data_IF_059421866718
#
_entry.id   IF_059421866718
#
_cell.length_a   1.000
_cell.length_b   1.000
_cell.length_c   1.000
_cell.angle_alpha   90.00
_cell.angle_beta   90.00
_cell.angle_gamma   90.00
#
_symmetry.space_group_name_H-M   'P 1'
#
loop_
_entity.id
_entity.type
_entity.pdbx_description
1 polymer ?
#
# COMPACT_ATOMS: atom_id res chain seq x y z
N UNK A 1 1.01 -11.82 -5.50
CA UNK A 1 0.81 -11.04 -3.74
C UNK A 1 2.47 -10.86 -3.65
N UNK A 2 2.41 -9.60 -3.84
CA UNK A 2 4.39 -9.31 -3.38
C UNK A 2 4.56 -9.48 -1.55
N UNK A 3 6.20 -9.76 -1.36
CA UNK A 3 6.03 -10.11 -0.11
C UNK A 3 7.28 -8.86 0.03
N UNK A 4 7.36 -8.36 1.75
CA UNK A 4 8.60 -7.58 1.75
C UNK A 4 9.93 -7.79 0.98
N UNK A 5 10.09 -8.85 1.35
CA UNK A 5 11.07 -9.57 0.51
C UNK A 5 11.45 -9.10 -0.78
N UNK A 6 10.69 -9.73 -1.47
CA UNK A 6 10.51 -9.61 -3.04
C UNK A 6 10.48 -8.12 -3.33
N UNK A 7 10.00 -7.00 -2.38
CA UNK A 7 9.73 -5.71 -2.50
C UNK A 7 11.49 -4.81 -2.43
N UNK A 8 12.02 -5.87 -1.26
CA UNK A 8 13.14 -4.97 -0.91
C UNK A 8 14.10 -5.85 -2.18
N UNK A 9 13.68 -6.49 -2.93
CA UNK A 9 14.83 -7.21 -3.55
C UNK A 9 14.53 -6.30 -5.55
N UNK A 10 13.45 -6.03 -5.05
CA UNK A 10 13.19 -5.35 -6.22
C UNK A 10 13.73 -3.93 -6.27
N UNK A 11 13.84 -3.18 -4.98
CA UNK A 11 14.55 -1.79 -4.66
C UNK A 11 15.64 -1.59 -4.50
N UNK A 12 16.35 -3.02 -4.23
CA UNK A 12 18.07 -2.90 -4.57
C UNK A 12 18.02 -3.03 -5.93
N UNK A 13 17.50 -3.96 -6.55
CA UNK A 13 18.12 -3.95 -7.97
C UNK A 13 17.76 -2.87 -8.77
N UNK A 14 16.88 -1.76 -8.39
CA UNK A 14 16.77 -0.59 -9.27
C UNK A 14 17.13 0.54 -8.77
N UNK A 15 18.03 0.25 -7.70
CA UNK A 15 18.88 0.97 -6.38
C UNK A 15 20.33 1.67 -7.18
N UNK A 16 20.79 1.19 -8.12
CA UNK A 16 21.77 1.53 -9.13
C UNK A 16 21.58 2.43 -10.08
N UNK A 17 20.15 2.51 -10.60
CA UNK A 17 19.89 3.36 -11.97
C UNK A 17 18.93 4.69 -11.37
N UNK A 18 17.97 4.70 -10.70
CA UNK A 18 17.32 5.80 -10.42
C UNK A 18 17.17 6.83 -8.65
N UNK A 19 17.61 5.14 -7.57
CA UNK A 19 17.11 6.28 -5.98
C UNK A 19 18.74 6.67 -5.86
N UNK A 20 18.45 8.23 -5.80
CA UNK A 20 19.39 8.79 -5.15
C UNK A 20 18.91 8.70 -3.35
N UNK A 21 18.04 8.60 -2.72
CA UNK A 21 17.58 8.45 -1.42
C UNK A 21 16.33 7.34 -1.62
N UNK A 22 16.60 6.23 -1.04
CA UNK A 22 16.23 4.79 -0.96
C UNK A 22 14.70 5.29 0.10
N UNK A 23 14.77 6.01 0.89
CA UNK A 23 14.10 6.10 1.75
C UNK A 23 13.71 7.71 2.17
N UNK A 24 13.68 8.35 0.94
CA UNK A 24 12.90 9.56 0.49
C UNK A 24 11.76 9.48 0.17
N UNK A 25 11.02 10.81 0.06
CA UNK A 25 9.33 10.61 0.11
C UNK A 25 9.10 9.94 -1.05
N UNK A 26 7.88 9.37 -1.25
CA UNK A 26 6.97 8.78 -2.38
C UNK A 26 5.77 9.57 -2.40
N UNK A 27 5.31 9.77 -3.67
CA UNK A 27 3.66 10.12 -3.84
C UNK A 27 2.89 9.41 -3.00
N UNK A 28 1.53 10.40 -3.07
CA UNK A 28 0.40 9.06 -2.39
C UNK A 28 -0.50 8.63 -3.22
N UNK A 29 -0.35 7.73 -3.39
CA UNK A 29 -1.37 7.23 -4.23
C UNK A 29 -2.92 6.72 -3.39
N UNK A 30 -4.13 7.79 -4.27
CA UNK A 30 -5.01 8.05 -3.55
C UNK A 30 -5.66 7.07 -4.66
N UNK A 31 -6.44 6.17 -3.82
CA UNK A 31 -7.23 5.09 -3.61
C UNK A 31 -8.71 5.53 -3.71
N UNK A 32 -9.29 5.20 -5.04
CA UNK A 32 -10.99 5.59 -5.49
C UNK A 32 -11.23 3.79 -6.13
N UNK A 33 -12.46 3.64 -5.70
CA UNK A 33 -13.36 2.88 -5.89
C UNK A 33 -14.16 3.32 -7.01
N UNK A 34 -14.65 3.06 -8.35
CA UNK A 34 -14.98 3.80 -9.27
C UNK A 34 -16.08 2.29 -9.78
N UNK A 35 -15.58 1.43 -9.57
CA UNK A 35 -16.43 -0.08 -10.29
C UNK A 35 -17.52 -0.77 -9.29
N UNK A 36 -18.17 -1.03 -9.58
CA UNK A 36 -19.21 -1.88 -8.87
C UNK A 36 -18.52 -2.91 -8.04
N UNK A 37 -18.42 -2.73 -6.37
CA UNK A 37 -17.34 -3.94 -5.49
C UNK A 37 -18.44 -4.80 -5.13
N UNK A 38 -19.83 -4.98 -5.35
CA UNK A 38 -21.00 -5.78 -4.70
C UNK A 38 -20.48 -6.83 -4.83
N UNK A 39 -20.36 -8.27 -3.85
CA UNK A 39 -19.79 -9.42 -3.94
C UNK A 39 -18.99 -9.21 -3.96
N UNK A 40 -18.10 -8.79 -4.03
CA UNK A 40 -16.27 -8.21 -3.39
C UNK A 40 -16.26 -8.20 -1.93
N UNK A 41 -15.19 -8.76 -1.35
CA UNK A 41 -14.95 -8.39 -0.29
C UNK A 41 -13.88 -7.10 -0.31
N UNK A 42 -14.27 -6.01 0.73
CA UNK A 42 -12.92 -4.77 0.38
C UNK A 42 -12.14 -4.84 0.81
N UNK A 43 -11.35 -5.99 1.92
CA UNK A 43 -10.51 -5.52 2.34
C UNK A 43 -9.48 -6.05 1.32
N UNK A 44 -9.91 -7.37 0.50
CA UNK A 44 -9.38 -7.74 -0.51
C UNK A 44 -9.08 -7.16 -1.41
N UNK A 45 -9.57 -5.91 -2.18
CA UNK A 45 -10.11 -5.00 -2.89
C UNK A 45 -8.97 -3.94 -2.74
N UNK A 46 -8.98 -3.60 -1.31
CA UNK A 46 -7.85 -2.79 -1.05
C UNK A 46 -6.30 -3.02 -0.63
N UNK A 47 -6.35 -4.56 -0.22
CA UNK A 47 -5.08 -5.48 0.40
C UNK A 47 -4.40 -4.92 -1.94
N UNK A 48 -5.48 -5.71 -2.86
CA UNK A 48 -5.07 -5.30 -4.35
C UNK A 48 -4.17 -4.57 -4.68
N UNK A 49 -5.04 -3.40 -4.51
CA UNK A 49 -4.91 -1.78 -4.77
C UNK A 49 -3.26 -1.75 -4.05
N UNK A 50 -2.92 -1.66 -2.72
CA UNK A 50 -1.94 -1.66 -1.48
C UNK A 50 -0.61 -2.54 -2.01
N UNK A 51 -0.79 -3.65 -3.14
CA UNK A 51 0.40 -5.04 -3.53
C UNK A 51 0.52 -3.97 -4.67
N UNK A 52 -0.22 -3.70 -5.46
CA UNK A 52 0.35 -2.41 -6.50
C UNK A 52 0.72 -1.61 -6.63
N UNK A 53 0.69 -0.67 -5.68
CA UNK A 53 1.67 0.10 -5.23
C UNK A 53 3.13 -0.08 -4.46
N UNK A 54 2.58 -0.90 -3.87
CA UNK A 54 4.05 -1.77 -3.46
C UNK A 54 5.15 -1.98 -4.17
N UNK A 55 4.56 -2.51 -5.43
CA UNK A 55 5.77 -3.25 -6.64
C UNK A 55 5.87 -2.13 -7.22
N UNK A 56 4.62 -1.34 -7.76
CA UNK A 56 5.36 0.03 -8.21
C UNK A 56 6.37 0.76 -7.46
N UNK A 57 6.42 1.14 -6.33
CA UNK A 57 7.53 1.85 -5.55
C UNK A 57 8.67 1.22 -5.47
N UNK A 58 8.59 -0.35 -5.22
CA UNK A 58 9.59 -1.02 -5.37
C UNK A 58 10.48 -1.26 -6.48
N UNK A 59 10.07 -1.14 -7.45
CA UNK A 59 10.52 -0.90 -9.02
C UNK A 59 11.38 -0.01 -8.82
N UNK A 60 10.79 1.12 -8.58
CA UNK A 60 11.25 2.03 -8.83
C UNK A 60 12.47 2.76 -7.32
N UNK A 61 12.88 1.68 -6.84
CA UNK A 61 13.87 1.81 -5.66
C UNK A 61 13.39 2.45 -4.08
N UNK A 62 12.60 2.29 -4.20
CA UNK A 62 11.46 3.03 -2.86
C UNK A 62 11.44 1.64 -2.05
N UNK A 63 11.47 1.66 -0.36
CA UNK A 63 11.15 0.90 0.44
C UNK A 63 9.99 1.22 1.40
N UNK A 64 9.03 2.32 0.71
CA UNK A 64 7.75 2.64 0.97
C UNK A 64 6.94 2.73 0.44
N UNK A 65 5.51 2.78 0.66
CA UNK A 65 4.29 3.38 0.12
C UNK A 65 3.50 4.03 0.90
N UNK A 66 2.90 4.64 0.32
CA UNK A 66 1.91 6.03 1.27
C UNK A 66 0.90 5.58 -0.02
N UNK A 67 -0.38 5.18 0.47
CA UNK A 67 -1.87 5.24 0.12
C UNK A 67 -2.56 6.11 1.51
N UNK A 68 -3.91 7.02 0.43
CA UNK A 68 -4.43 7.72 0.56
C UNK A 68 -5.89 7.09 0.09
N UNK A 69 -7.07 6.18 1.31
CA UNK A 69 -8.35 6.00 0.84
C UNK A 69 -8.96 7.06 1.14
N UNK A 70 -9.78 7.78 0.12
CA UNK A 70 -10.87 8.71 0.31
C UNK A 70 -12.13 8.68 -0.30
N UNK A 71 -12.63 6.90 0.09
CA UNK A 71 -13.59 6.93 -0.18
C UNK A 71 -14.44 6.72 0.53
N UNK A 72 -15.40 7.40 0.97
CA UNK A 72 -16.25 6.99 2.38
C UNK A 72 -17.32 5.36 2.72
N UNK A 73 -17.29 5.19 1.55
CA UNK A 73 -17.88 3.77 1.85
C UNK A 73 -16.86 2.70 2.12
N UNK A 74 -15.42 2.99 1.40
CA UNK A 74 -14.29 2.12 1.77
C UNK A 74 -13.55 1.87 3.16
N UNK A 75 -13.46 3.40 3.73
CA UNK A 75 -13.11 3.81 4.65
C UNK A 75 -14.23 3.33 6.02
N UNK A 76 -15.41 3.34 5.86
CA UNK A 76 -16.94 2.50 7.02
C UNK A 76 -16.89 1.28 6.84
N UNK A 77 -16.15 0.65 5.95
CA UNK A 77 -16.84 -0.65 5.35
C UNK A 77 -15.92 -1.37 5.57
N UNK A 78 -14.47 -1.17 5.60
CA UNK A 78 -12.95 -1.73 5.42
C UNK A 78 -12.33 -2.08 6.67
N UNK A 79 -12.02 -3.18 7.15
CA UNK A 79 -11.08 -3.36 8.43
C UNK A 79 -9.86 -3.37 8.32
N UNK A 80 -9.48 -2.30 8.32
CA UNK A 80 -7.76 -1.59 8.45
C UNK A 80 -7.14 -2.34 9.07
N UNK A 81 -7.87 -3.11 10.60
CA UNK A 81 -6.58 -4.01 11.27
C UNK A 81 -6.03 -5.34 10.65
N UNK A 82 -7.47 -5.86 9.96
CA UNK A 82 -6.97 -7.12 9.02
C UNK A 82 -6.52 -6.48 8.19
N UNK A 83 -6.09 -5.74 7.40
CA UNK A 83 -5.31 -5.08 6.17
C UNK A 83 -3.80 -5.03 6.46
N UNK A 84 -4.10 -4.77 7.86
CA UNK A 84 -2.22 -4.25 8.67
C UNK A 84 -2.02 -6.07 8.95
N UNK A 85 -2.57 -6.41 9.44
CA UNK A 85 -2.25 -8.03 9.71
C UNK A 85 -1.72 -9.20 8.90
N UNK A 86 -2.67 -8.83 8.03
CA UNK A 86 -1.82 -9.49 5.95
C UNK A 86 -0.68 -8.97 6.03
N UNK A 87 -0.60 -7.46 5.80
CA UNK A 87 0.43 -6.78 5.42
C UNK A 87 1.66 -7.56 6.03
N UNK A 88 1.95 -7.38 7.44
CA UNK A 88 2.75 -7.41 8.34
C UNK A 88 3.07 -9.08 7.98
N UNK A 89 1.93 -10.33 7.60
CA UNK A 89 1.90 -11.96 7.85
C UNK A 89 2.95 -11.88 6.29
N UNK A 90 2.85 -10.83 5.24
CA UNK A 90 4.18 -10.45 4.38
C UNK A 90 5.51 -10.07 4.41
N UNK A 91 5.36 -9.63 6.03
CA UNK A 91 6.87 -9.10 6.09
C UNK A 91 6.72 -7.46 6.15
N UNK A 92 5.50 -7.22 6.07
CA UNK A 92 5.67 -5.23 5.60
C UNK A 92 5.45 -4.66 7.04
N UNK A 93 6.13 -3.92 7.38
CA UNK A 93 5.74 -2.37 8.36
C UNK A 93 4.42 -1.67 8.06
N UNK A 94 3.30 -1.94 8.69
CA UNK A 94 2.34 -0.46 8.20
C UNK A 94 1.60 0.32 8.98
N UNK A 95 1.37 1.73 9.42
CA UNK A 95 0.63 1.91 10.37
C UNK A 95 -0.32 3.52 9.10
N UNK A 96 -1.40 3.31 9.92
CA UNK A 96 -2.73 4.04 9.28
C UNK A 96 -3.39 4.69 10.36
N UNK A 97 -4.01 5.75 9.85
CA UNK A 97 -4.64 6.53 10.76
C UNK A 97 -5.53 7.94 9.43
N UNK A 98 -6.59 8.20 10.47
CA UNK A 98 -7.65 9.00 9.62
C UNK A 98 -8.49 9.32 10.50
N UNK A 99 -10.10 9.58 9.70
CA UNK A 99 -11.14 9.71 10.20
C UNK A 99 -12.48 8.91 9.36
N UNK A 100 -13.21 8.98 9.69
CA UNK A 100 -14.30 8.55 8.44
C UNK A 100 -15.08 9.20 7.48
N UNK A 101 -13.60 9.91 6.75
CA UNK A 101 -13.79 10.45 5.43
C UNK A 101 -12.77 9.72 4.61
N UNK A 102 -11.61 9.89 5.63
CA UNK A 102 -10.32 9.36 4.74
C UNK A 102 -9.71 8.75 5.53
N UNK A 103 -8.67 7.60 5.38
CA UNK A 103 -7.59 7.05 6.25
C UNK A 103 -6.17 7.07 4.99
N UNK A 104 -5.31 7.45 5.45
CA UNK A 104 -4.05 7.41 5.39
C UNK A 104 -3.55 5.87 5.86
N UNK A 105 -2.74 5.18 4.67
CA UNK A 105 -1.51 3.98 5.55
C UNK A 105 -0.12 4.35 4.80
N UNK A 106 1.02 4.43 5.87
CA UNK A 106 2.27 3.97 5.46
C UNK A 106 2.40 2.67 5.45
N UNK A 107 2.96 1.90 4.00
CA UNK A 107 3.55 0.50 4.25
C UNK A 107 4.99 0.47 3.70
N UNK A 108 5.98 0.13 4.81
CA UNK A 108 7.22 -0.19 4.28
C UNK A 108 8.01 -1.55 4.16
N UNK A 109 9.52 -1.61 4.11
CA UNK A 109 9.94 -2.52 3.62
C UNK A 109 11.23 -2.60 3.57
#
# INVERSE_FOLDING_TARGET
MITAEEARRNAESCRNVVAKDPLGDVDVKQLFVSEDISGKILEDVVLDEIFKEISKQSYCGKYRAKIAIVDRKIVNNTDFTKISSRLKDCGFDSIYGGNDKEVEMLVEW
#
